data_IF_139833455734
#
_entry.id   IF_139833455734
#
_cell.length_a   1.000
_cell.length_b   1.000
_cell.length_c   1.000
_cell.angle_alpha   90.00
_cell.angle_beta   90.00
_cell.angle_gamma   90.00
#
_symmetry.space_group_name_H-M   'P 1'
#
loop_
_entity.id
_entity.type
_entity.pdbx_description
1 polymer ?
#
# COMPACT_ATOMS: atom_id res chain seq x y z
N UNK A 1 28.42 -3.77 13.85
CA UNK A 1 27.48 -4.15 15.05
C UNK A 1 26.33 -4.89 14.69
N UNK A 2 26.15 -6.16 15.27
CA UNK A 2 25.46 -6.94 14.58
C UNK A 2 23.76 -6.73 15.06
N UNK A 3 23.06 -5.96 13.84
CA UNK A 3 21.89 -5.74 13.91
C UNK A 3 20.75 -6.98 14.35
N UNK A 4 20.20 -7.24 15.08
CA UNK A 4 19.55 -8.61 15.56
C UNK A 4 18.82 -9.25 14.68
N UNK A 5 18.04 -10.16 13.79
CA UNK A 5 17.33 -10.93 13.02
C UNK A 5 16.64 -9.57 12.63
N UNK A 6 16.61 -9.20 11.30
CA UNK A 6 15.72 -8.64 10.32
C UNK A 6 14.63 -9.61 10.05
N UNK A 7 13.65 -9.09 10.57
CA UNK A 7 12.61 -10.06 10.60
C UNK A 7 12.02 -10.04 8.79
N UNK A 8 12.16 -11.08 7.98
CA UNK A 8 12.14 -11.16 6.73
C UNK A 8 10.46 -11.26 6.25
N UNK A 9 9.54 -9.82 5.94
CA UNK A 9 8.26 -9.86 5.60
C UNK A 9 7.64 -9.27 4.10
N UNK A 10 6.75 -9.33 3.85
CA UNK A 10 5.91 -8.69 2.42
C UNK A 10 6.04 -7.11 3.02
N UNK A 11 6.41 -6.48 1.85
CA UNK A 11 5.79 -5.16 1.72
C UNK A 11 4.82 -4.82 2.40
N UNK A 12 4.92 -4.65 3.79
CA UNK A 12 3.33 -3.74 4.45
C UNK A 12 2.79 -2.89 3.90
N UNK A 13 3.79 -1.23 3.49
CA UNK A 13 3.17 -0.68 2.40
C UNK A 13 2.33 -0.93 1.92
N UNK A 14 2.49 -2.03 0.93
CA UNK A 14 1.52 -2.76 -0.84
C UNK A 14 0.13 -3.33 0.17
N UNK A 15 0.41 -4.20 0.92
CA UNK A 15 -0.94 -4.57 1.81
C UNK A 15 -1.71 -3.68 2.71
N UNK A 16 -1.28 -2.95 3.25
CA UNK A 16 -2.05 -1.77 3.92
C UNK A 16 -3.07 -0.57 3.08
N UNK A 17 -1.98 0.16 1.78
CA UNK A 17 -2.79 0.28 0.34
C UNK A 17 -3.66 -0.46 -0.02
N UNK A 18 -3.61 -1.47 -0.70
CA UNK A 18 -4.55 -2.17 -0.96
C UNK A 18 -5.87 -2.21 0.13
N UNK A 19 -5.57 -2.36 1.40
CA UNK A 19 -6.54 -1.76 2.59
C UNK A 19 -7.28 -0.82 2.33
N UNK A 20 -6.41 0.30 1.78
CA UNK A 20 -7.02 1.55 1.61
C UNK A 20 -7.74 2.25 0.36
N UNK A 21 -7.17 0.99 -0.86
CA UNK A 21 -8.44 1.37 -2.19
C UNK A 21 -9.87 0.87 -2.15
N UNK A 22 -10.13 -0.50 -0.66
CA UNK A 22 -11.11 -1.27 -0.33
C UNK A 22 -11.80 -0.30 1.08
N UNK A 23 -11.50 0.98 1.34
CA UNK A 23 -12.22 1.50 2.03
C UNK A 23 -12.70 2.43 1.01
N UNK A 24 -13.90 2.92 1.26
CA UNK A 24 -15.35 3.95 0.50
C UNK A 24 -15.04 5.26 0.80
N UNK A 25 -15.07 5.74 -0.53
CA UNK A 25 -14.51 7.05 -0.33
C UNK A 25 -15.92 7.76 0.19
N UNK A 26 -15.35 8.54 1.38
CA UNK A 26 -16.55 9.15 2.10
C UNK A 26 -17.00 10.67 1.33
N UNK A 27 -16.39 11.12 0.43
CA UNK A 27 -16.91 12.49 -0.25
C UNK A 27 -18.00 12.55 -1.02
N UNK A 28 -18.66 11.34 -1.22
CA UNK A 28 -19.93 11.01 -2.05
C UNK A 28 -21.27 12.53 -1.88
N UNK A 29 -21.52 12.72 -2.94
CA UNK A 29 -22.69 14.00 -2.92
C UNK A 29 -23.94 13.04 -2.32
N UNK A 30 -24.00 12.51 -2.31
CA UNK A 30 -25.40 11.66 -1.76
C UNK A 30 -25.00 12.03 0.11
N UNK A 31 -26.58 12.24 0.53
CA UNK A 31 -26.98 13.07 2.07
C UNK A 31 -25.72 11.42 2.30
N UNK A 32 -25.64 11.91 3.94
CA UNK A 32 -25.07 10.56 4.61
C UNK A 32 -26.61 9.73 5.13
N UNK A 33 -26.94 8.88 4.43
CA UNK A 33 -27.82 8.01 4.81
C UNK A 33 -27.50 7.92 5.99
N UNK A 34 -28.03 8.22 7.46
CA UNK A 34 -27.70 8.18 9.06
C UNK A 34 -27.40 6.05 9.34
N UNK A 35 -27.65 5.43 8.42
CA UNK A 35 -27.53 3.99 9.31
C UNK A 35 -27.34 2.91 7.95
N UNK A 36 -26.49 3.35 6.67
CA UNK A 36 -25.97 2.78 5.80
C UNK A 36 -24.71 1.99 6.36
N UNK A 37 -24.86 0.49 6.96
CA UNK A 37 -23.63 -0.08 6.96
C UNK A 37 -22.97 0.87 6.04
N UNK A 38 -21.09 0.77 6.23
CA UNK A 38 -20.22 1.57 5.33
C UNK A 38 -20.32 -0.14 3.92
N UNK A 39 -21.12 -0.25 3.47
CA UNK A 39 -20.49 -1.35 2.56
C UNK A 39 -20.01 -0.81 0.77
N UNK A 40 -18.97 -1.44 0.44
CA UNK A 40 -18.33 -1.25 -0.91
C UNK A 40 -18.94 -0.52 -1.96
N UNK A 41 -18.71 0.59 -2.12
CA UNK A 41 -19.27 1.26 -2.88
C UNK A 41 -18.82 0.66 -4.35
N UNK A 42 -19.44 1.13 -5.36
CA UNK A 42 -19.27 0.10 -6.66
C UNK A 42 -18.19 0.48 -7.67
N UNK A 43 -17.54 1.94 -7.23
CA UNK A 43 -16.15 2.19 -7.64
C UNK A 43 -15.34 1.45 -7.11
N UNK A 44 -15.33 0.97 -5.87
CA UNK A 44 -14.64 -0.02 -5.42
C UNK A 44 -14.44 -1.42 -5.63
N UNK A 45 -16.10 -1.84 -5.83
CA UNK A 45 -15.94 -3.45 -6.65
C UNK A 45 -15.00 -3.42 -8.29
N UNK A 46 -15.03 -2.19 -8.40
CA UNK A 46 -14.78 -1.52 -9.92
C UNK A 46 -13.12 -2.45 -9.66
N UNK A 47 -12.32 -1.53 -9.12
CA UNK A 47 -10.92 -1.39 -8.31
C UNK A 47 -10.75 -3.00 -7.86
N UNK A 48 -11.20 -3.71 -7.12
CA UNK A 48 -11.22 -5.03 -6.66
C UNK A 48 -10.97 -5.79 -7.80
N UNK A 49 -11.63 -5.93 -8.81
CA UNK A 49 -12.07 -6.36 -10.26
C UNK A 49 -10.71 -5.89 -11.02
N UNK A 50 -10.38 -4.70 -11.04
CA UNK A 50 -9.19 -4.50 -11.89
C UNK A 50 -7.90 -5.01 -11.32
N UNK A 51 -7.64 -4.60 -9.66
CA UNK A 51 -6.68 -5.33 -9.21
C UNK A 51 -6.49 -7.07 -9.53
N UNK A 52 -8.05 -7.57 -9.08
CA UNK A 52 -7.41 -8.89 -9.63
C UNK A 52 -7.37 -9.48 -10.86
N UNK A 53 -7.48 -9.13 -12.09
CA UNK A 53 -7.21 -9.54 -13.41
C UNK A 53 -6.05 -8.97 -13.89
N UNK A 54 -5.39 -7.73 -13.17
CA UNK A 54 -4.25 -7.46 -13.43
C UNK A 54 -3.10 -8.01 -12.57
N UNK A 55 -3.11 -8.39 -11.55
CA UNK A 55 -2.46 -9.54 -10.62
C UNK A 55 -2.33 -10.37 -11.05
N UNK A 56 -3.50 -11.58 -11.43
CA UNK A 56 -3.60 -12.68 -12.29
C UNK A 56 -2.52 -12.87 -13.45
N UNK A 57 -2.49 -12.01 -14.00
CA UNK A 57 -1.51 -11.70 -15.44
C UNK A 57 -0.71 -11.34 -15.12
N UNK A 58 0.08 -10.84 -13.96
CA UNK A 58 1.07 -10.15 -13.89
C UNK A 58 2.35 -11.31 -13.17
N UNK A 59 1.40 -12.20 -11.85
CA UNK A 59 2.26 -13.24 -11.36
C UNK A 59 3.03 -14.26 -12.29
N UNK A 60 2.40 -15.02 -12.91
CA UNK A 60 3.08 -15.63 -13.61
C UNK A 60 4.04 -15.70 -14.62
N UNK A 61 4.20 -14.17 -14.93
CA UNK A 61 5.19 -13.74 -15.58
C UNK A 61 6.31 -13.23 -14.79
N UNK A 62 5.72 -12.81 -13.40
CA UNK A 62 7.32 -12.37 -12.78
C UNK A 62 7.89 -13.50 -12.01
N UNK A 63 6.87 -14.54 -11.68
CA UNK A 63 7.60 -16.00 -11.41
C UNK A 63 8.72 -16.84 -12.80
N UNK A 64 8.28 -16.91 -13.76
CA UNK A 64 8.82 -17.30 -14.75
C UNK A 64 10.12 -16.61 -15.22
N UNK A 65 10.56 -15.31 -14.28
CA UNK A 65 11.83 -14.38 -14.67
C UNK A 65 12.72 -15.03 -13.49
N UNK A 66 13.86 -15.20 -14.81
CA UNK A 66 15.14 -15.87 -13.67
C UNK A 66 15.75 -15.35 -12.40
N UNK A 67 16.56 -15.74 -11.30
CA UNK A 67 16.98 -15.31 -10.20
C UNK A 67 17.89 -14.66 -11.05
N UNK A 68 17.81 -12.50 -10.69
CA UNK A 68 19.50 -12.29 -11.65
C UNK A 68 19.35 -11.25 -11.05
N UNK A 69 20.59 -10.17 -10.14
CA UNK A 69 20.32 -9.32 -9.32
C UNK A 69 19.25 -8.45 -10.37
N UNK A 70 19.51 -8.12 -11.56
CA UNK A 70 18.95 -7.32 -12.13
C UNK A 70 17.41 -7.42 -11.59
N UNK A 71 16.94 -8.22 -11.67
CA UNK A 71 15.11 -8.15 -11.29
C UNK A 71 14.93 -7.89 -10.13
N UNK A 72 16.05 -7.83 -9.17
CA UNK A 72 15.51 -7.25 -7.60
C UNK A 72 16.22 -5.69 -7.60
N UNK A 73 16.90 -5.04 -8.75
CA UNK A 73 17.18 -3.88 -8.86
C UNK A 73 15.93 -3.36 -9.43
N UNK A 74 15.47 -4.00 -10.44
CA UNK A 74 13.97 -3.08 -10.98
C UNK A 74 12.53 -3.22 -9.82
N UNK A 75 12.61 -4.10 -8.88
CA UNK A 75 11.92 -4.36 -8.45
C UNK A 75 11.68 -3.51 -7.59
N UNK A 76 13.27 -3.52 -6.90
CA UNK A 76 13.70 -2.22 -5.77
C UNK A 76 12.68 -0.76 -6.35
N UNK A 77 13.32 -0.53 -7.52
CA UNK A 77 12.40 0.50 -8.40
C UNK A 77 11.25 1.20 -8.37
N UNK A 78 10.28 -0.19 -8.78
CA UNK A 78 9.29 -0.18 -8.85
C UNK A 78 8.38 0.30 -7.49
N UNK A 79 8.99 -0.97 -6.84
CA UNK A 79 8.30 -0.66 -5.28
C UNK A 79 8.42 0.91 -4.42
N UNK A 80 10.15 1.43 -5.12
CA UNK A 80 9.83 2.99 -4.28
C UNK A 80 9.06 4.17 -4.98
N UNK A 81 8.59 3.51 -6.34
CA UNK A 81 7.51 4.38 -7.28
C UNK A 81 6.47 4.56 -6.41
N UNK A 82 6.48 2.88 -6.16
CA UNK A 82 4.66 2.79 -5.32
C UNK A 82 4.73 3.46 -4.34
N UNK A 83 5.72 3.44 -3.58
CA UNK A 83 6.02 3.79 -1.96
C UNK A 83 5.52 4.91 -2.34
N UNK A 84 6.26 5.73 -2.92
CA UNK A 84 6.65 7.27 -3.03
C UNK A 84 5.43 7.81 -3.26
N UNK A 85 4.71 7.18 -4.50
CA UNK A 85 3.61 8.11 -5.42
C UNK A 85 2.75 7.73 -4.42
N UNK A 86 2.32 6.63 -3.28
CA UNK A 86 1.12 6.78 -2.05
C UNK A 86 1.28 7.22 -0.89
N UNK A 87 2.40 7.42 -0.69
CA UNK A 87 2.76 8.93 0.49
C UNK A 87 1.87 9.46 -0.24
N UNK A 88 2.77 10.20 -1.11
CA UNK A 88 2.43 11.78 -1.84
C UNK A 88 0.70 11.84 -2.13
N UNK A 89 0.17 11.00 -2.30
CA UNK A 89 -1.33 10.53 -2.63
C UNK A 89 -1.95 10.81 -1.48
N UNK A 90 -1.28 10.21 -0.33
CA UNK A 90 -2.32 9.91 1.43
C UNK A 90 -1.93 11.57 1.68
N UNK A 91 -0.58 12.31 1.64
CA UNK A 91 -0.29 13.14 2.48
C UNK A 91 -1.45 14.12 1.21
N UNK A 92 -1.79 14.10 0.52
CA UNK A 92 -2.64 14.89 -0.67
C UNK A 92 -4.21 14.71 -0.21
N UNK A 93 -4.29 13.50 -0.07
CA UNK A 93 -5.78 13.45 0.91
C UNK A 93 -5.85 13.67 2.04
N UNK A 94 -4.81 13.47 3.19
CA UNK A 94 -5.20 14.23 4.37
C UNK A 94 -5.40 15.99 4.44
N UNK A 95 -4.79 16.26 3.64
CA UNK A 95 -4.62 17.91 3.53
C UNK A 95 -5.22 18.32 2.92
N UNK A 96 -5.81 17.63 1.58
CA UNK A 96 -7.46 18.24 1.09
C UNK A 96 -8.72 17.91 1.68
N UNK A 97 -8.73 17.04 2.99
CA UNK A 97 -9.91 16.27 4.21
C UNK A 97 -10.04 17.75 4.77
N UNK A 98 -9.13 18.82 5.33
CA UNK A 98 -9.17 19.85 6.42
C UNK A 98 -8.83 21.35 5.46
N UNK A 99 -9.02 21.08 3.90
CA UNK A 99 -8.09 22.47 3.32
C UNK A 99 -10.07 22.53 2.79
N UNK A 100 -10.32 22.06 1.95
CA UNK A 100 -11.38 22.08 1.14
C UNK A 100 -13.15 22.18 1.58
N UNK A 101 -14.23 22.42 1.20
CA UNK A 101 -15.44 21.87 1.37
C UNK A 101 -15.66 20.30 2.01
N UNK A 102 -16.93 19.63 2.29
CA UNK A 102 -17.34 18.64 2.12
C UNK A 102 -17.60 18.08 1.05
N UNK A 103 -18.90 19.02 0.70
CA UNK A 103 -19.47 18.62 -0.77
C UNK A 103 -18.90 18.83 -1.75
N UNK A 104 -17.38 18.53 -2.17
CA UNK A 104 -16.64 18.95 -3.45
C UNK A 104 -16.31 17.98 -4.30
N UNK A 105 -17.73 17.76 -5.29
CA UNK A 105 -17.09 16.89 -6.63
C UNK A 105 -15.42 16.50 -7.26
N UNK A 106 -15.11 17.55 -7.07
CA UNK A 106 -13.80 17.95 -7.70
C UNK A 106 -12.70 16.95 -6.86
N UNK A 107 -12.63 17.04 -5.74
CA UNK A 107 -12.16 15.93 -4.60
C UNK A 107 -12.60 14.56 -4.48
N UNK A 108 -13.99 14.27 -4.74
CA UNK A 108 -14.54 13.06 -5.30
C UNK A 108 -14.03 12.03 -6.41
N UNK A 109 -13.82 12.73 -7.49
CA UNK A 109 -13.14 12.34 -8.72
C UNK A 109 -11.83 12.77 -8.37
N UNK A 110 -10.96 13.64 -7.81
CA UNK A 110 -8.95 13.46 -7.69
C UNK A 110 -9.13 12.11 -6.86
N UNK A 111 -9.76 12.36 -5.63
CA UNK A 111 -9.31 11.00 -4.86
C UNK A 111 -9.45 9.66 -5.56
N UNK A 112 -11.20 9.32 -6.31
CA UNK A 112 -10.91 8.07 -7.28
C UNK A 112 -9.92 8.17 -8.31
N UNK A 113 -9.59 8.86 -8.93
CA UNK A 113 -8.41 9.09 -9.96
C UNK A 113 -7.52 8.51 -9.35
N UNK A 114 -7.08 9.27 -8.12
CA UNK A 114 -5.51 8.55 -7.03
C UNK A 114 -5.55 6.90 -7.05
N UNK A 115 -7.05 6.68 -6.30
CA UNK A 115 -6.77 5.59 -5.78
C UNK A 115 -6.84 4.68 -7.12
N UNK A 116 -7.64 4.86 -8.46
CA UNK A 116 -7.40 3.91 -9.61
C UNK A 116 -6.18 3.71 -10.02
N UNK A 117 -5.24 4.93 -9.94
CA UNK A 117 -3.75 4.90 -10.35
C UNK A 117 -3.08 4.11 -9.20
N UNK A 118 -3.24 4.07 -8.03
CA UNK A 118 -2.68 3.66 -7.18
C UNK A 118 -2.86 2.02 -7.27
N UNK A 119 -4.12 1.75 -7.41
CA UNK A 119 -4.84 0.18 -7.92
C UNK A 119 -4.08 -0.47 -8.70
N UNK A 120 -4.09 0.12 -10.10
CA UNK A 120 -3.18 0.04 -11.28
C UNK A 120 -1.78 -0.30 -10.63
N UNK A 121 -0.98 0.17 -10.36
CA UNK A 121 0.41 0.26 -9.88
C UNK A 121 0.39 -0.87 -8.44
N UNK A 122 -0.38 -0.91 -8.20
CA UNK A 122 0.23 -2.17 -6.87
C UNK A 122 -0.64 -3.48 -7.42
N UNK A 123 -1.15 -3.35 -8.57
CA UNK A 123 -1.56 -4.41 -9.10
C UNK A 123 -0.77 -4.73 -9.96
N UNK A 124 -0.61 -3.83 -10.74
CA UNK A 124 0.87 -4.44 -12.06
C UNK A 124 2.42 -5.01 -11.44
N UNK A 125 2.82 -3.97 -10.54
CA UNK A 125 3.77 -3.83 -9.57
C UNK A 125 4.27 -4.46 -8.16
N UNK A 126 3.16 -4.25 -7.93
CA UNK A 126 2.93 -4.45 -5.97
C UNK A 126 2.69 -5.76 -5.98
N UNK A 127 1.76 -6.72 -6.47
CA UNK A 127 1.31 -7.88 -6.17
C UNK A 127 2.59 -9.09 -6.93
N UNK A 128 3.10 -9.05 -7.71
CA UNK A 128 4.70 -9.66 -7.83
C UNK A 128 5.93 -9.58 -7.16
N UNK A 129 5.89 -8.52 -6.59
CA UNK A 129 6.64 -7.81 -6.02
C UNK A 129 6.49 -8.78 -4.20
N UNK A 130 5.53 -8.76 -4.11
CA UNK A 130 4.80 -9.52 -2.99
C UNK A 130 5.51 -10.63 -3.00
N UNK A 131 4.94 -11.82 -4.18
CA UNK A 131 5.34 -12.95 -4.19
C UNK A 131 6.61 -13.34 -4.37
N UNK A 132 7.38 -12.06 -4.84
CA UNK A 132 8.45 -12.59 -5.38
C UNK A 132 9.98 -11.91 -4.42
N UNK A 133 9.54 -10.83 -3.50
CA UNK A 133 10.31 -9.99 -2.96
C UNK A 133 10.14 -10.26 -1.27
N UNK A 134 11.11 -10.12 -0.61
CA UNK A 134 11.26 -9.80 0.72
C UNK A 134 11.58 -8.84 1.06
N UNK A 135 11.05 -7.54 2.18
CA UNK A 135 11.53 -6.49 2.95
C UNK A 135 12.45 -7.07 4.47
N UNK A 136 13.32 -7.18 4.57
CA UNK A 136 14.10 -7.42 6.01
C UNK A 136 14.34 -6.09 6.63
N UNK A 137 12.88 -6.14 7.53
CA UNK A 137 12.15 -5.23 8.76
C UNK A 137 13.47 -5.32 9.96
N UNK A 138 13.71 -3.94 9.91
CA UNK A 138 14.90 -3.97 11.53
C UNK A 138 13.94 -3.69 12.31
N UNK A 139 14.85 -3.14 13.42
CA UNK A 139 14.10 -3.11 14.86
C UNK A 139 13.43 -1.75 14.76
N UNK A 140 13.45 -0.71 14.26
CA UNK A 140 12.76 0.56 14.20
C UNK A 140 11.24 0.18 13.29
N UNK A 141 10.66 -1.20 13.02
CA UNK A 141 9.20 -1.33 13.25
C UNK A 141 8.16 -1.16 13.91
N UNK A 142 9.26 -1.36 14.93
CA UNK A 142 8.40 -1.31 16.57
C UNK A 142 8.09 0.17 16.81
N UNK A 143 9.25 1.22 16.93
CA UNK A 143 8.88 2.69 17.16
C UNK A 143 7.85 3.56 15.95
N UNK A 144 7.73 2.65 14.21
CA UNK A 144 7.34 2.98 13.60
C UNK A 144 5.79 2.63 13.62
N UNK A 145 5.32 1.43 14.30
CA UNK A 145 4.56 1.08 15.02
C UNK A 145 3.49 1.96 15.82
N UNK A 146 4.45 2.20 16.68
CA UNK A 146 3.64 3.27 17.74
C UNK A 146 3.77 4.35 17.23
N UNK A 147 4.21 4.92 16.24
CA UNK A 147 4.17 6.43 15.89
C UNK A 147 2.93 5.97 14.88
N UNK A 148 3.06 5.47 13.78
CA UNK A 148 1.06 5.15 13.52
C UNK A 148 0.41 4.97 14.32
N UNK A 149 0.09 4.22 15.43
CA UNK A 149 -0.80 4.38 16.40
C UNK A 149 -1.00 5.54 17.04
N UNK A 150 0.23 5.95 17.13
CA UNK A 150 -0.04 7.26 18.46
C UNK A 150 -0.79 8.56 16.81
N UNK A 151 0.03 8.52 15.91
CA UNK A 151 -0.65 9.28 14.94
C UNK A 151 -2.49 9.12 14.80
N UNK A 152 -2.80 7.65 14.71
CA UNK A 152 -3.97 7.58 14.44
C UNK A 152 -4.69 7.78 15.51
N UNK A 153 -4.37 7.40 16.53
CA UNK A 153 -5.07 8.00 18.23
C UNK A 153 -5.02 9.61 18.17
N UNK A 154 -4.16 10.76 17.52
CA UNK A 154 -4.37 11.79 17.50
C UNK A 154 -5.34 12.22 16.88
N UNK A 155 -5.22 11.92 15.45
CA UNK A 155 -6.39 11.73 14.48
C UNK A 155 -7.56 11.63 14.90
N UNK A 156 -7.96 10.75 16.12
CA UNK A 156 -9.35 10.21 16.11
C UNK A 156 -9.77 11.85 17.12
N UNK A 157 -8.81 12.48 18.05
CA UNK A 157 -9.05 13.61 18.88
C UNK A 157 -9.11 15.17 18.28
N UNK A 158 -8.64 14.94 17.29
CA UNK A 158 -8.76 16.60 16.34
C UNK A 158 -9.07 15.90 14.85
N UNK A 159 -9.53 14.83 14.46
CA UNK A 159 -9.56 15.19 13.39
C UNK A 159 -11.65 14.83 12.54
N UNK A 160 -12.13 15.56 11.59
CA UNK A 160 -13.27 15.15 11.19
C UNK A 160 -14.15 14.07 11.75
N UNK A 161 -15.39 13.60 12.20
CA UNK A 161 -15.94 12.02 12.85
C UNK A 161 -15.74 11.25 11.47
N UNK A 162 -16.66 12.46 10.24
CA UNK A 162 -17.19 11.80 9.44
C UNK A 162 -16.07 11.39 8.37
N UNK A 163 -14.75 11.11 8.75
CA UNK A 163 -13.78 10.90 7.52
C UNK A 163 -12.53 10.15 8.23
N UNK A 164 -13.02 9.74 9.05
CA UNK A 164 -11.81 8.91 10.55
C UNK A 164 -10.92 7.79 9.40
N UNK A 165 -11.70 6.96 8.88
CA UNK A 165 -10.97 5.85 7.77
C UNK A 165 -10.33 7.11 6.99
N UNK A 166 -10.33 7.70 6.24
CA UNK A 166 -10.08 8.26 4.68
C UNK A 166 -8.66 9.09 5.38
N UNK A 167 -8.55 8.90 6.66
CA UNK A 167 -6.95 9.83 7.02
C UNK A 167 -6.48 8.63 8.09
N UNK A 168 -7.06 7.69 9.01
CA UNK A 168 -6.31 7.15 10.00
C UNK A 168 -5.43 6.02 9.28
N UNK A 169 -6.02 5.40 7.93
CA UNK A 169 -5.28 4.24 7.32
C UNK A 169 -4.32 4.86 6.68
N UNK A 170 -4.19 5.69 5.70
CA UNK A 170 -3.32 6.09 5.31
C UNK A 170 -1.97 6.92 6.22
N UNK A 171 -2.65 7.53 7.37
CA UNK A 171 -1.43 7.68 8.21
C UNK A 171 -0.77 6.62 8.51
N UNK A 172 -1.13 5.41 8.73
CA UNK A 172 -0.68 4.73 9.03
C UNK A 172 0.02 3.82 7.61
N UNK A 173 -0.33 3.68 6.69
CA UNK A 173 0.37 3.56 5.38
C UNK A 173 1.69 4.31 5.55
N UNK A 174 1.76 5.69 5.75
CA UNK A 174 2.82 6.78 5.50
C UNK A 174 3.39 6.27 6.48
N UNK A 175 3.54 6.18 7.83
CA UNK A 175 4.64 5.67 8.73
C UNK A 175 4.91 4.20 7.61
N UNK A 176 4.58 3.14 7.31
CA UNK A 176 5.04 1.73 6.87
C UNK A 176 5.74 2.02 5.73
N UNK A 177 5.37 3.26 4.99
CA UNK A 177 6.15 3.67 3.89
C UNK A 177 7.41 4.18 3.74
N UNK A 178 7.41 5.26 4.80
CA UNK A 178 8.76 5.71 4.88
C UNK A 178 9.80 4.51 5.90
N UNK A 179 9.34 3.80 6.68
CA UNK A 179 10.21 2.64 7.10
C UNK A 179 10.71 1.67 6.27
N UNK A 180 9.79 1.44 4.79
CA UNK A 180 10.07 0.56 3.71
C UNK A 180 10.78 1.51 3.09
N UNK A 181 11.13 2.69 2.53
CA UNK A 181 11.69 3.41 1.56
C UNK A 181 13.05 2.93 2.33
N UNK A 182 13.12 3.63 3.54
CA UNK A 182 14.23 3.40 4.39
C UNK A 182 15.29 2.35 4.00
N UNK A 183 14.32 1.51 4.78
CA UNK A 183 14.85 -0.47 4.68
C UNK A 183 15.01 -0.88 3.18
N UNK A 184 14.16 -0.51 2.24
CA UNK A 184 15.08 -0.91 0.70
C UNK A 184 16.09 -0.16 0.16
N UNK A 185 16.19 0.84 1.09
CA UNK A 185 17.28 1.81 0.36
C UNK A 185 18.96 1.54 1.09
N UNK A 186 18.57 1.38 2.73
CA UNK A 186 19.51 0.63 3.06
C UNK A 186 20.17 -0.80 2.90
N UNK A 187 19.53 -1.31 2.91
CA UNK A 187 19.69 -3.22 3.05
C UNK A 187 19.11 -3.78 1.99
N UNK A 188 18.37 -3.29 0.87
CA UNK A 188 17.88 -3.81 -0.70
C UNK A 188 16.53 -5.18 -0.32
N UNK A 189 16.63 -5.27 -1.13
CA UNK A 189 15.73 -6.25 -1.68
C UNK A 189 16.04 -7.85 -1.60
N UNK A 190 15.04 -8.72 -0.88
CA UNK A 190 15.76 -10.40 -0.86
C UNK A 190 14.61 -10.96 -1.51
N UNK A 191 15.56 -11.93 -2.25
CA UNK A 191 13.97 -12.94 -2.98
C UNK A 191 13.44 -13.87 -1.13
N UNK A 192 12.22 -13.57 -2.08
CA UNK A 192 11.11 -14.37 -0.76
C UNK A 192 11.19 -15.73 -0.64
N UNK A 193 11.02 -16.50 0.19
CA UNK A 193 11.04 -18.10 0.10
C UNK A 193 10.51 -19.02 -0.89
N UNK A 194 8.94 -18.25 -1.02
CA UNK A 194 8.09 -18.80 -1.33
C UNK A 194 8.74 -18.70 -3.08
N UNK A 195 9.19 -17.52 -3.81
CA UNK A 195 9.70 -17.87 -4.86
C UNK A 195 11.17 -18.34 -5.29
N UNK A 196 12.10 -18.78 -3.91
CA UNK A 196 13.03 -19.89 -4.38
C UNK A 196 12.98 -20.72 -3.75
N UNK A 197 11.78 -21.35 -2.74
CA UNK A 197 11.51 -22.89 -3.37
C UNK A 197 11.04 -23.21 -4.29
N UNK A 198 10.55 -22.18 -5.41
CA UNK A 198 9.51 -22.62 -6.81
C UNK A 198 10.68 -22.75 -7.57
N UNK A 199 12.19 -22.23 -6.88
CA UNK A 199 13.36 -22.06 -8.30
C UNK A 199 13.96 -23.41 -8.10
N UNK A 200 14.03 -24.05 -6.49
CA UNK A 200 14.73 -25.14 -6.35
C UNK A 200 13.85 -25.92 -6.81
N UNK A 201 12.43 -26.28 -6.72
CA UNK A 201 11.66 -27.49 -7.63
C UNK A 201 12.35 -27.29 -8.98
N UNK A 202 12.23 -25.77 -9.71
CA UNK A 202 12.31 -26.06 -11.10
C UNK A 202 13.89 -26.62 -11.63
N UNK A 203 14.67 -26.84 -10.47
CA UNK A 203 15.74 -26.75 -10.83
C UNK A 203 16.15 -28.33 -10.60
N UNK A 204 15.04 -29.40 -9.84
CA UNK A 204 15.12 -30.65 -9.59
C UNK A 204 15.75 -31.05 -8.43
N UNK A 205 15.46 -30.17 -7.24
CA UNK A 205 16.14 -30.66 -6.03
C UNK A 205 15.12 -30.11 -4.91
#
# INVERSE_FOLDING_TARGET
MNIPYPVPFFPMFSILALGTVMLPDAYTTAEPTKNEEVFMSWYQLVFVIIWLLLSLVGLPVELKKEERPERLLANRKRLTMIITYGILFYLTEILTTFWAPQDSQIKHYATLIGQLILTITISYYGFATVCTCWVFYNWLVIPTFLAGCLFCYLSEIYGVPEYRLMYQLPIFCISFGILELWTIWSDGLHDSPIFSIAKMEERGF
#
